data_IF_014031757908
#
_entry.id   IF_014031757908
#
_cell.length_a   1.000
_cell.length_b   1.000
_cell.length_c   1.000
_cell.angle_alpha   90.00
_cell.angle_beta   90.00
_cell.angle_gamma   90.00
#
_symmetry.space_group_name_H-M   'P 1'
#
loop_
_entity.id
_entity.type
_entity.pdbx_description
1 polymer ?
#
# COMPACT_ATOMS: atom_id res chain seq x y z
N UNK A 1 59.09 -57.88 -8.79
CA UNK A 1 58.25 -57.26 -7.84
C UNK A 1 58.15 -55.96 -8.28
N UNK A 2 57.33 -54.92 -8.99
CA UNK A 2 56.93 -53.59 -9.01
C UNK A 2 56.21 -53.15 -7.92
N UNK A 3 56.50 -51.72 -7.19
CA UNK A 3 56.31 -51.56 -6.51
C UNK A 3 55.12 -50.38 -7.19
N UNK A 4 53.94 -49.72 -6.93
CA UNK A 4 53.58 -48.84 -7.41
C UNK A 4 53.22 -47.34 -5.98
N UNK A 5 53.51 -46.46 -6.51
CA UNK A 5 52.95 -45.56 -5.61
C UNK A 5 51.55 -44.46 -5.22
N UNK A 6 51.13 -45.03 -3.76
CA UNK A 6 49.87 -44.66 -3.44
C UNK A 6 49.89 -43.14 -3.89
N UNK A 7 48.88 -41.86 -4.47
CA UNK A 7 48.88 -41.13 -4.64
C UNK A 7 47.55 -40.71 -4.29
N UNK A 8 47.51 -40.44 -2.82
CA UNK A 8 46.24 -39.98 -2.06
C UNK A 8 45.96 -38.53 -2.58
N UNK A 9 45.20 -37.80 -3.51
CA UNK A 9 44.54 -37.06 -4.01
C UNK A 9 43.34 -36.07 -3.08
N UNK A 10 43.96 -35.83 -1.79
CA UNK A 10 42.27 -35.20 -0.87
C UNK A 10 41.91 -34.26 -1.21
N UNK A 11 40.53 -34.33 -2.39
CA UNK A 11 39.97 -33.14 -2.73
C UNK A 11 39.43 -32.57 -1.27
N UNK A 12 39.61 -31.40 -0.55
CA UNK A 12 38.67 -30.63 0.11
C UNK A 12 37.96 -29.83 -0.41
N UNK A 13 36.63 -30.25 -0.34
CA UNK A 13 35.63 -29.84 -0.32
C UNK A 13 35.32 -28.19 0.11
N UNK A 14 35.05 -27.23 -0.27
CA UNK A 14 34.80 -26.52 0.44
C UNK A 14 34.06 -26.27 1.36
N UNK A 15 34.00 -26.21 2.70
CA UNK A 15 32.97 -26.19 4.01
C UNK A 15 32.11 -25.20 3.84
N UNK A 16 30.84 -25.40 3.52
CA UNK A 16 29.91 -24.46 3.58
C UNK A 16 29.79 -23.58 4.61
N UNK A 17 30.26 -22.16 3.95
CA UNK A 17 30.35 -21.20 5.46
C UNK A 17 29.19 -20.75 6.24
N UNK A 18 28.93 -21.18 7.13
CA UNK A 18 27.88 -20.93 7.97
C UNK A 18 27.60 -19.53 7.95
N UNK A 19 26.84 -19.17 7.49
CA UNK A 19 26.34 -17.86 7.17
C UNK A 19 25.44 -17.60 8.81
N UNK A 20 25.90 -16.44 8.95
CA UNK A 20 25.89 -16.14 10.97
C UNK A 20 24.60 -15.57 10.74
N UNK A 21 23.35 -16.76 10.91
CA UNK A 21 21.86 -16.07 11.04
C UNK A 21 21.35 -15.33 11.53
N UNK A 22 23.03 -15.44 13.10
CA UNK A 22 22.04 -13.94 13.86
C UNK A 22 22.48 -12.52 13.11
N UNK A 23 23.55 -12.28 12.55
CA UNK A 23 24.24 -10.99 11.94
C UNK A 23 22.69 -10.62 10.71
N UNK A 24 22.31 -11.07 10.25
CA UNK A 24 21.41 -10.75 9.12
C UNK A 24 20.58 -10.80 9.49
N UNK A 25 19.71 -11.70 10.54
CA UNK A 25 18.45 -10.98 11.63
C UNK A 25 18.82 -9.44 12.22
N UNK A 26 20.05 -9.57 13.21
CA UNK A 26 19.58 -7.89 13.38
C UNK A 26 20.39 -6.44 12.51
N UNK A 27 20.68 -7.28 10.97
CA UNK A 27 20.53 -5.83 9.69
C UNK A 27 19.08 -5.90 9.52
N UNK A 28 18.26 -7.08 9.49
CA UNK A 28 16.98 -6.90 8.51
C UNK A 28 15.74 -6.67 9.62
N UNK A 29 16.22 -6.74 10.96
CA UNK A 29 14.99 -6.03 11.61
C UNK A 29 14.95 -4.71 11.72
N UNK A 30 15.99 -4.08 12.08
CA UNK A 30 15.88 -2.48 11.98
C UNK A 30 15.23 -1.76 10.77
N UNK A 31 15.60 -2.15 9.42
CA UNK A 31 15.11 -1.72 8.08
C UNK A 31 13.86 -2.48 7.72
N UNK A 32 13.12 -3.10 8.54
CA UNK A 32 12.13 -3.57 8.27
C UNK A 32 10.99 -2.82 9.03
N UNK A 33 11.43 -3.05 10.27
CA UNK A 33 10.94 -2.00 11.36
C UNK A 33 10.82 -0.15 10.37
N UNK A 34 11.84 0.25 10.15
CA UNK A 34 11.52 1.50 9.62
C UNK A 34 10.73 1.39 8.23
N UNK A 35 10.62 0.26 7.62
CA UNK A 35 9.54 0.40 6.38
C UNK A 35 8.42 -0.07 6.95
N UNK A 36 8.01 -0.31 7.65
CA UNK A 36 6.80 -0.65 8.45
C UNK A 36 6.36 0.61 8.79
N UNK A 37 7.22 1.39 9.56
CA UNK A 37 6.73 2.72 9.95
C UNK A 37 6.24 3.60 8.76
N UNK A 38 7.17 3.79 7.86
CA UNK A 38 6.98 4.63 6.12
C UNK A 38 5.71 3.89 5.80
N UNK A 39 5.34 2.88 5.47
CA UNK A 39 4.13 2.41 5.28
C UNK A 39 2.96 2.35 5.70
N UNK A 40 2.74 3.04 7.03
CA UNK A 40 1.77 3.36 8.01
C UNK A 40 1.64 4.74 8.04
N UNK A 41 2.06 5.41 7.43
CA UNK A 41 2.19 6.95 7.12
C UNK A 41 0.87 7.31 6.58
N UNK A 42 0.04 7.64 7.47
CA UNK A 42 -1.16 7.98 6.29
C UNK A 42 -1.20 9.20 5.43
N UNK A 43 -1.53 9.30 4.31
CA UNK A 43 -1.39 10.41 3.56
C UNK A 43 -3.31 11.14 3.18
N UNK A 44 -3.72 11.09 3.45
CA UNK A 44 -5.54 11.18 3.36
C UNK A 44 -6.23 10.38 4.45
N UNK A 45 -7.23 10.60 5.08
CA UNK A 45 -7.89 9.90 5.73
C UNK A 45 -9.40 10.49 5.62
N UNK A 46 -10.34 10.14 5.22
CA UNK A 46 -11.86 10.54 5.37
C UNK A 46 -13.08 9.52 5.88
N UNK A 47 -14.09 9.87 6.60
CA UNK A 47 -15.46 9.19 7.11
C UNK A 47 -16.54 9.94 6.19
N UNK A 48 -17.51 9.04 6.20
CA UNK A 48 -18.68 9.24 5.71
C UNK A 48 -19.62 10.01 6.71
N UNK A 49 -20.64 10.76 6.10
CA UNK A 49 -20.78 11.89 7.16
C UNK A 49 -22.43 11.37 7.92
N UNK A 50 -21.99 11.55 9.06
CA UNK A 50 -23.76 11.14 9.66
C UNK A 50 -24.72 12.33 9.25
N UNK A 51 -26.19 12.43 9.11
CA UNK A 51 -26.72 11.01 9.21
C UNK A 51 -26.94 10.45 8.01
N UNK A 52 -26.24 10.77 7.17
CA UNK A 52 -26.99 10.29 5.78
C UNK A 52 -26.10 8.11 5.78
N UNK A 53 -24.96 7.79 6.87
CA UNK A 53 -25.15 6.84 7.52
C UNK A 53 -24.87 6.78 9.03
N UNK A 54 -25.53 5.87 9.45
CA UNK A 54 -25.80 5.37 10.43
C UNK A 54 -24.31 5.00 11.30
N UNK A 55 -23.66 4.02 10.40
CA UNK A 55 -22.56 3.70 11.09
C UNK A 55 -21.16 4.38 9.73
N UNK A 56 -21.06 5.10 10.01
CA UNK A 56 -19.55 5.89 9.24
C UNK A 56 -18.49 5.03 9.14
N UNK A 57 -18.22 5.18 7.53
CA UNK A 57 -17.39 4.26 7.01
C UNK A 57 -16.10 5.30 6.73
N UNK A 58 -15.09 4.20 7.20
CA UNK A 58 -13.66 5.20 6.61
C UNK A 58 -12.94 4.88 5.36
N UNK A 59 -12.45 5.87 4.90
CA UNK A 59 -11.23 5.46 3.76
C UNK A 59 -10.05 6.34 4.24
N UNK A 60 -8.88 5.41 4.03
CA UNK A 60 -7.62 5.74 4.75
C UNK A 60 -6.82 5.64 3.12
N UNK A 61 -6.40 6.17 2.59
CA UNK A 61 -4.73 6.25 2.04
C UNK A 61 -3.30 6.27 2.33
N UNK A 62 -3.00 5.23 2.79
CA UNK A 62 -1.44 5.38 3.24
C UNK A 62 -0.21 4.92 2.12
N UNK A 63 0.69 5.06 2.41
CA UNK A 63 1.99 4.79 1.16
C UNK A 63 1.95 3.66 0.10
N UNK A 64 1.35 2.69 0.72
CA UNK A 64 1.68 1.41 0.21
C UNK A 64 0.19 0.81 -0.19
N UNK A 65 -0.99 1.30 0.47
CA UNK A 65 -2.54 0.86 -0.03
C UNK A 65 -3.73 1.59 0.47
N UNK A 66 -4.97 1.52 -0.25
CA UNK A 66 -5.94 1.94 0.53
C UNK A 66 -6.66 1.33 1.45
N UNK A 67 -7.25 1.41 2.10
CA UNK A 67 -8.06 0.90 3.28
C UNK A 67 -9.89 1.75 3.83
N UNK A 68 -10.57 0.57 2.90
CA UNK A 68 -11.89 1.03 3.10
C UNK A 68 -12.25 -0.11 4.24
N UNK A 69 -13.07 1.03 5.24
CA UNK A 69 -13.43 0.06 6.57
C UNK A 69 -15.01 0.40 6.38
N UNK A 70 -15.79 -0.80 6.09
CA UNK A 70 -17.48 -0.83 6.39
C UNK A 70 -17.88 -0.97 7.89
N UNK A 71 -18.94 -0.24 8.35
CA UNK A 71 -19.54 -0.38 9.64
C UNK A 71 -20.51 -0.89 9.25
N UNK A 72 -20.87 -1.94 10.44
CA UNK A 72 -22.42 -2.54 10.15
C UNK A 72 -22.93 -2.35 11.43
N UNK A 73 -23.98 -2.69 11.22
CA UNK A 73 -24.74 -2.41 13.27
C UNK A 73 -24.76 -4.18 13.59
N UNK A 74 -23.89 -3.67 14.85
CA UNK A 74 -23.31 -4.65 15.91
C UNK A 74 -21.92 -5.55 15.21
N UNK A 75 -21.71 -6.09 13.89
CA UNK A 75 -21.05 -6.56 14.01
C UNK A 75 -19.43 -6.02 13.30
N UNK A 76 -18.32 -6.77 13.30
CA UNK A 76 -17.16 -6.54 13.11
C UNK A 76 -17.84 -6.02 11.64
N UNK A 77 -17.42 -4.61 10.86
CA UNK A 77 -17.67 -4.54 9.74
C UNK A 77 -16.51 -4.93 8.39
N UNK A 78 -16.97 -4.91 7.30
CA UNK A 78 -15.94 -5.25 6.79
C UNK A 78 -14.47 -4.27 5.92
N UNK A 79 -13.55 -4.72 6.15
CA UNK A 79 -12.35 -3.94 5.97
C UNK A 79 -11.70 -4.82 4.48
N UNK A 80 -11.39 -3.51 3.61
CA UNK A 80 -10.93 -4.11 2.43
C UNK A 80 -9.60 -3.26 2.71
N UNK A 81 -8.45 -3.80 1.92
CA UNK A 81 -7.50 -3.65 1.83
C UNK A 81 -6.61 -3.36 0.36
N UNK A 82 -6.41 -2.58 -0.94
CA UNK A 82 -6.32 -2.69 -1.76
C UNK A 82 -4.98 -2.16 -2.11
N UNK A 83 -3.81 -2.44 -2.57
CA UNK A 83 -2.80 -1.92 -2.64
C UNK A 83 -2.62 -0.78 -3.67
N UNK A 84 -2.06 0.17 -3.98
CA UNK A 84 -2.24 0.92 -4.73
C UNK A 84 -1.82 0.64 -6.06
N UNK A 85 -0.65 -0.06 -6.45
CA UNK A 85 -0.14 -0.69 -7.72
C UNK A 85 -1.44 -1.32 -8.49
N UNK A 86 -2.69 -2.23 -7.32
CA UNK A 86 -3.72 -3.06 -8.21
C UNK A 86 -4.89 -2.18 -8.74
N UNK A 87 -4.83 -1.02 -8.52
CA UNK A 87 -6.17 0.36 -8.57
C UNK A 87 -5.47 0.69 -9.80
N UNK A 88 -6.64 0.17 -10.80
CA UNK A 88 -6.76 0.56 -12.11
C UNK A 88 -7.01 2.40 -12.23
N UNK A 89 -7.73 2.42 -12.04
CA UNK A 89 -8.93 3.82 -12.19
C UNK A 89 -9.23 4.32 -10.70
N UNK A 90 -9.71 5.92 -10.42
CA UNK A 90 -10.43 6.49 -9.32
C UNK A 90 -11.14 7.35 -9.91
N UNK A 91 -12.62 7.39 -9.48
CA UNK A 91 -13.29 8.31 -9.98
C UNK A 91 -14.40 8.66 -8.74
N UNK A 92 -14.31 9.79 -8.63
CA UNK A 92 -14.88 10.89 -7.73
C UNK A 92 -16.53 11.21 -8.17
N UNK A 93 -17.82 10.98 -8.20
CA UNK A 93 -19.21 11.89 -8.44
C UNK A 93 -19.18 12.31 -7.41
N UNK A 94 -19.49 13.91 -7.44
CA UNK A 94 -19.32 14.80 -6.34
C UNK A 94 -20.92 15.58 -6.63
N UNK A 95 -21.65 16.01 -5.77
CA UNK A 95 -22.59 16.88 -5.76
C UNK A 95 -22.23 18.09 -4.98
N UNK A 96 -23.37 18.90 -4.10
CA UNK A 96 -23.19 19.81 -4.06
C UNK A 96 -22.56 19.95 -2.41
N UNK A 97 -22.81 18.79 -1.59
CA UNK A 97 -22.32 18.62 -0.63
C UNK A 97 -21.77 17.59 -0.12
N UNK A 98 -22.14 16.36 -0.94
CA UNK A 98 -21.21 15.02 -0.40
C UNK A 98 -20.34 14.70 -1.78
N UNK A 99 -19.88 13.67 -1.54
CA UNK A 99 -19.60 12.75 -2.64
C UNK A 99 -19.04 11.32 -2.59
N UNK A 100 -19.03 10.54 -4.13
CA UNK A 100 -18.93 9.01 -3.73
C UNK A 100 -17.51 9.39 -4.44
N UNK A 101 -16.57 7.48 -3.97
CA UNK A 101 -15.75 7.40 -4.79
C UNK A 101 -15.90 6.13 -5.30
N UNK A 102 -15.38 5.76 -6.58
CA UNK A 102 -15.54 4.39 -7.10
C UNK A 102 -14.13 4.18 -7.58
N UNK A 103 -13.70 3.06 -7.03
CA UNK A 103 -12.37 2.25 -7.16
C UNK A 103 -12.08 1.23 -7.85
N UNK A 104 -11.46 1.25 -9.17
CA UNK A 104 -11.60 0.00 -10.06
C UNK A 104 -10.24 -0.40 -10.05
N UNK A 105 -10.02 -2.02 -9.58
CA UNK A 105 -8.63 -2.65 -9.62
C UNK A 105 -8.45 -3.90 -10.55
N UNK A 106 -7.38 -4.02 -10.49
CA UNK A 106 -7.20 -5.07 -11.70
C UNK A 106 -7.67 -6.51 -11.38
N UNK A 107 -7.96 -7.20 -9.65
CA UNK A 107 -7.59 -8.52 -9.46
C UNK A 107 -9.15 -8.75 -9.18
N UNK A 108 -10.44 -8.00 -9.33
CA UNK A 108 -11.37 -8.33 -9.11
C UNK A 108 -12.03 -9.01 -10.03
N UNK A 109 -12.72 -10.54 -9.65
CA UNK A 109 -13.84 -11.49 -10.79
C UNK A 109 -15.11 -10.80 -10.69
N UNK A 110 -15.28 -9.95 -9.76
CA UNK A 110 -16.51 -9.38 -10.03
C UNK A 110 -16.47 -7.55 -11.14
N UNK A 111 -17.38 -7.29 -11.55
CA UNK A 111 -17.69 -6.00 -12.70
C UNK A 111 -18.15 -4.75 -11.76
N UNK A 112 -18.06 -4.88 -10.36
CA UNK A 112 -18.39 -4.00 -9.65
C UNK A 112 -17.18 -2.98 -9.34
N UNK A 113 -17.16 -1.80 -9.08
CA UNK A 113 -15.98 -1.00 -8.60
C UNK A 113 -16.23 -1.19 -7.30
N UNK A 114 -15.13 -0.53 -5.80
CA UNK A 114 -15.57 -0.33 -4.80
C UNK A 114 -16.19 0.93 -4.66
N UNK A 115 -17.37 1.30 -3.97
CA UNK A 115 -17.88 2.20 -3.93
C UNK A 115 -18.13 3.15 -2.60
N UNK A 116 -17.53 3.66 -1.97
CA UNK A 116 -18.05 4.57 -0.39
C UNK A 116 -18.21 5.88 -1.05
N UNK A 117 -19.84 5.69 -0.32
CA UNK A 117 -20.56 6.96 -0.41
C UNK A 117 -20.92 7.59 0.52
N UNK A 118 -21.62 9.43 0.51
CA UNK A 118 -22.20 10.01 1.16
C UNK A 118 -19.91 10.51 2.02
N UNK A 119 -19.22 10.57 1.48
CA UNK A 119 -18.05 11.27 1.86
C UNK A 119 -17.56 12.77 1.57
N UNK A 120 -17.89 13.69 2.46
CA UNK A 120 -17.70 15.30 2.11
C UNK A 120 -17.19 15.87 0.93
N UNK A 121 -17.75 16.29 -0.18
CA UNK A 121 -17.59 16.72 -1.34
C UNK A 121 -15.92 16.97 -1.73
N UNK A 122 -15.19 17.72 -0.30
CA UNK A 122 -13.95 17.94 -0.41
C UNK A 122 -13.01 16.95 -0.49
N UNK A 123 -13.26 16.01 0.52
CA UNK A 123 -12.93 14.63 0.92
C UNK A 123 -12.23 13.94 -0.05
N UNK A 124 -13.75 13.61 -0.84
CA UNK A 124 -13.88 12.93 -1.86
C UNK A 124 -13.00 13.29 -3.30
N UNK A 125 -13.12 14.52 -3.57
CA UNK A 125 -11.93 15.21 -4.59
C UNK A 125 -10.49 15.14 -3.65
N UNK A 126 -10.16 15.40 -2.66
CA UNK A 126 -8.84 15.04 -2.39
C UNK A 126 -8.36 13.67 -2.18
N UNK A 127 -9.04 12.73 -1.83
CA UNK A 127 -8.46 11.57 -2.08
C UNK A 127 -8.46 11.17 -3.88
N UNK A 128 -9.39 11.06 -4.66
CA UNK A 128 -9.33 11.05 -5.44
C UNK A 128 -8.05 11.77 -5.83
N UNK A 129 -7.63 13.02 -6.27
CA UNK A 129 -6.05 13.64 -7.12
C UNK A 129 -4.99 12.90 -6.19
N UNK A 130 -4.99 12.73 -4.76
CA UNK A 130 -3.84 12.34 -4.23
C UNK A 130 -3.80 10.79 -5.07
N UNK A 131 -4.86 9.96 -4.85
CA UNK A 131 -4.59 8.59 -5.50
C UNK A 131 -4.43 8.54 -6.61
N UNK A 132 -4.84 9.53 -7.56
CA UNK A 132 -4.54 9.73 -9.56
C UNK A 132 -3.37 9.76 -9.41
N UNK A 133 -2.41 11.05 -8.79
CA UNK A 133 -1.46 11.68 -8.51
C UNK A 133 -0.48 10.42 -8.36
N UNK A 134 -0.49 9.25 -7.34
CA UNK A 134 -0.18 8.32 -6.80
C UNK A 134 -0.16 6.95 -8.28
N UNK A 135 -0.82 6.98 -8.66
CA UNK A 135 -1.10 5.92 -9.69
C UNK A 135 -0.22 6.98 -11.09
N UNK A 136 -0.25 7.84 -11.33
CA UNK A 136 0.81 8.38 -12.75
C UNK A 136 2.28 8.40 -11.90
N UNK A 137 2.35 8.80 -10.46
CA UNK A 137 3.70 8.47 -10.29
C UNK A 137 4.48 7.00 -10.30
N UNK A 138 3.71 5.95 -10.20
CA UNK A 138 4.07 5.00 -10.05
C UNK A 138 4.43 4.61 -11.68
N UNK A 139 3.41 4.74 -12.82
CA UNK A 139 3.05 4.55 -14.28
C UNK A 139 4.51 5.13 -14.94
N UNK A 140 4.80 6.24 -14.29
CA UNK A 140 6.25 7.20 -14.50
C UNK A 140 7.66 6.65 -13.56
N UNK A 141 7.23 5.60 -13.22
CA UNK A 141 8.45 4.97 -12.16
C UNK A 141 9.29 6.15 -10.94
N UNK A 142 8.13 7.38 -10.80
CA UNK A 142 9.28 7.72 -9.54
C UNK A 142 8.82 7.58 -8.50
N UNK A 143 10.24 7.34 -7.62
CA UNK A 143 10.28 7.37 -6.36
C UNK A 143 9.75 7.90 -5.32
N UNK A 144 8.95 7.50 -4.68
CA UNK A 144 8.20 8.79 -3.75
C UNK A 144 8.62 8.09 -2.39
N UNK A 145 9.78 7.34 -1.90
CA UNK A 145 10.18 6.75 -0.87
C UNK A 145 10.79 7.90 -0.05
N UNK A 146 11.74 8.81 -1.02
CA UNK A 146 12.72 9.43 0.01
C UNK A 146 11.51 11.30 0.39
N UNK A 147 10.48 10.91 0.08
CA UNK A 147 9.59 12.50 0.54
C UNK A 147 8.60 12.03 1.81
N UNK A 148 9.01 13.13 2.71
CA UNK A 148 8.06 13.31 3.92
C UNK A 148 6.39 13.18 3.46
N UNK A 149 5.84 12.35 4.44
CA UNK A 149 4.52 12.34 3.77
C UNK A 149 3.51 13.37 3.81
N UNK A 150 4.27 14.73 3.95
CA UNK A 150 3.02 15.86 4.61
C UNK A 150 3.21 16.74 2.73
N UNK A 151 4.55 16.35 2.17
CA UNK A 151 5.16 17.07 1.23
C UNK A 151 4.45 16.18 0.16
N UNK A 152 4.67 14.74 0.09
CA UNK A 152 4.17 13.83 -0.25
C UNK A 152 2.78 13.76 -0.61
N UNK A 153 2.03 14.05 -0.16
CA UNK A 153 0.72 14.01 -0.01
C UNK A 153 0.24 15.48 -0.67
N UNK A 154 0.84 16.98 -0.43
CA UNK A 154 1.00 17.82 -1.19
C UNK A 154 1.52 17.52 -3.28
N UNK A 155 2.06 17.17 -3.72
CA UNK A 155 3.16 16.68 -4.64
C UNK A 155 1.42 15.94 -5.59
N UNK A 156 1.47 14.82 -4.57
CA UNK A 156 0.24 14.13 -5.11
C UNK A 156 -1.51 14.65 -5.55
N UNK A 157 -1.71 15.57 -4.61
CA UNK A 157 -2.66 16.32 -4.82
C UNK A 157 -2.86 17.65 -5.92
N UNK A 158 -1.54 17.68 -6.58
CA UNK A 158 -1.08 18.39 -7.50
C UNK A 158 -0.81 17.92 -8.56
N UNK A 159 -0.21 16.53 -8.98
CA UNK A 159 0.00 15.66 -10.03
C UNK A 159 -1.49 15.37 -10.30
N UNK A 160 -2.39 15.16 -9.16
CA UNK A 160 -3.77 14.36 -9.50
C UNK A 160 -4.72 14.76 -10.22
N UNK A 161 -4.47 16.39 -10.43
CA UNK A 161 -5.64 17.75 -10.66
C UNK A 161 -6.08 17.40 -12.39
#
# INVERSE_FOLDING_TARGET
MKSYPSSGTGSILPTPTRVNKHRMIDSIVPELAETITKSREVLVSATTVFPFTLFPDAVTLDRAKLTIAHREFFAVGEVVSIRIEDILNVMADVGPFLGSLKIFTRFFSTDKPYQVSFLRRQDALRIKRILQGYIIAIQKKIDCSALPTPELARMLDDLGQ
#
